data_IF_166736789239
#
_entry.id   IF_166736789239
#
_cell.length_a   1.000
_cell.length_b   1.000
_cell.length_c   1.000
_cell.angle_alpha   90.00
_cell.angle_beta   90.00
_cell.angle_gamma   90.00
#
_symmetry.space_group_name_H-M   'P 1'
#
loop_
_entity.id
_entity.type
_entity.pdbx_description
1 polymer ?
#
# COMPACT_ATOMS: atom_id res chain seq x y z
N UNK A 1 -10.93 24.36 0.21
CA UNK A 1 -12.42 23.26 0.95
C UNK A 1 -11.75 22.92 2.48
N UNK A 2 -12.50 22.81 3.68
CA UNK A 2 -13.04 21.95 4.77
C UNK A 2 -12.67 20.53 4.44
N UNK A 3 -11.51 19.71 4.48
CA UNK A 3 -11.59 18.22 3.95
C UNK A 3 -11.30 17.06 5.53
N UNK A 4 -12.36 16.39 5.75
CA UNK A 4 -11.99 15.42 6.46
C UNK A 4 -11.50 13.82 5.84
N UNK A 5 -10.13 13.50 6.11
CA UNK A 5 -9.71 11.94 5.73
C UNK A 5 -10.72 11.36 7.02
N UNK A 6 -11.11 10.40 6.61
CA UNK A 6 -11.72 9.12 7.70
C UNK A 6 -11.47 8.17 7.36
N UNK A 7 -10.49 7.53 8.32
CA UNK A 7 -8.95 6.72 8.92
C UNK A 7 -9.80 5.20 9.68
N UNK A 8 -9.64 4.34 9.78
CA UNK A 8 -9.39 3.28 10.90
C UNK A 8 -9.13 3.79 11.98
N UNK A 9 -7.51 3.78 12.25
CA UNK A 9 -6.92 4.07 13.18
C UNK A 9 -5.01 4.64 12.90
N UNK A 10 -5.08 5.47 13.04
CA UNK A 10 -3.79 5.79 12.88
C UNK A 10 -2.21 5.88 13.35
N UNK A 11 -2.52 5.23 14.34
CA UNK A 11 -2.07 4.41 15.55
C UNK A 11 -1.45 3.23 15.19
N UNK A 12 -1.41 2.71 13.48
CA UNK A 12 -1.06 2.03 13.21
C UNK A 12 -0.16 1.69 12.20
N UNK A 13 0.87 0.77 12.47
CA UNK A 13 2.16 1.54 11.16
C UNK A 13 1.78 0.37 9.17
N UNK A 14 0.64 0.77 8.85
CA UNK A 14 -0.45 0.19 7.93
C UNK A 14 0.09 1.29 6.34
N UNK A 15 0.02 0.49 4.75
CA UNK A 15 -0.30 1.29 4.02
C UNK A 15 -0.88 2.70 4.00
N UNK A 16 -2.59 2.56 4.64
CA UNK A 16 -3.57 3.26 4.52
C UNK A 16 -3.19 4.55 5.36
N UNK A 17 -2.83 4.35 6.51
CA UNK A 17 -2.14 5.32 7.50
C UNK A 17 -0.97 6.18 7.15
N UNK A 18 0.22 5.35 6.12
CA UNK A 18 0.86 6.20 5.85
C UNK A 18 0.29 6.84 4.14
N UNK A 19 -0.04 6.45 3.77
CA UNK A 19 -1.33 7.54 2.75
C UNK A 19 -1.64 8.56 2.93
N UNK A 20 -2.82 8.09 4.32
CA UNK A 20 -3.54 8.91 4.44
C UNK A 20 -2.34 10.45 5.28
N UNK A 21 -1.29 10.02 6.16
CA UNK A 21 -0.38 11.20 6.67
C UNK A 21 -0.24 11.63 5.22
N UNK A 22 0.90 11.21 4.38
CA UNK A 22 1.09 12.05 3.44
C UNK A 22 -0.16 13.16 2.21
N UNK A 23 -0.76 12.39 1.84
CA UNK A 23 -2.24 13.08 0.86
C UNK A 23 -2.40 14.26 2.07
N UNK A 24 -3.19 14.03 3.31
CA UNK A 24 -3.39 15.00 4.03
C UNK A 24 -2.18 16.02 4.11
N UNK A 25 -1.18 15.71 4.28
CA UNK A 25 0.36 16.83 4.61
C UNK A 25 0.16 17.62 3.22
N UNK A 26 0.18 16.98 1.79
CA UNK A 26 0.50 17.91 0.51
C UNK A 26 -1.45 18.57 0.56
N UNK A 27 -2.44 18.25 0.91
CA UNK A 27 -3.41 18.74 0.81
C UNK A 27 -3.60 20.36 1.46
N UNK A 28 -2.68 19.74 2.78
CA UNK A 28 -2.84 20.82 4.02
C UNK A 28 -2.10 22.51 4.20
N UNK A 29 -1.55 22.19 2.22
CA UNK A 29 -1.14 23.76 2.14
C UNK A 29 -2.01 25.21 1.03
N UNK A 30 -3.01 23.77 0.40
CA UNK A 30 -4.31 24.38 -0.05
C UNK A 30 -5.64 24.49 0.35
N UNK A 31 -6.00 23.94 1.82
CA UNK A 31 -7.36 23.47 2.07
C UNK A 31 -6.88 23.47 3.37
N UNK A 32 -7.99 23.27 4.29
CA UNK A 32 -8.07 23.10 6.05
C UNK A 32 -8.60 21.46 5.82
N UNK A 33 -7.44 21.44 6.40
CA UNK A 33 -7.75 19.42 6.59
C UNK A 33 -7.75 19.52 7.90
N UNK A 34 -8.83 17.86 8.34
CA UNK A 34 -9.07 16.85 9.78
C UNK A 34 -8.62 15.76 9.10
N UNK A 35 -7.67 14.97 9.44
CA UNK A 35 -7.86 13.27 9.93
C UNK A 35 -8.88 13.14 11.04
N UNK A 36 -9.90 12.11 11.05
CA UNK A 36 -10.53 11.50 12.08
C UNK A 36 -10.26 10.01 12.17
N UNK A 37 -9.32 9.25 13.20
CA UNK A 37 -9.45 7.98 13.42
C UNK A 37 -10.90 7.18 14.28
N UNK A 38 -11.29 6.44 14.04
CA UNK A 38 -12.99 5.34 14.60
C UNK A 38 -11.96 4.64 15.67
N UNK A 39 -10.74 4.15 15.37
CA UNK A 39 -10.32 3.60 16.74
C UNK A 39 -8.51 3.97 17.11
N UNK A 40 -8.50 3.69 17.91
CA UNK A 40 -7.00 4.65 18.42
C UNK A 40 -6.68 3.48 19.11
N UNK A 41 -5.82 2.60 19.07
CA UNK A 41 -4.94 1.36 19.50
C UNK A 41 -3.54 1.85 20.13
N UNK A 42 -2.97 2.65 20.06
CA UNK A 42 -1.78 2.96 20.21
C UNK A 42 -1.63 4.00 21.01
N UNK A 43 -0.42 4.77 21.39
CA UNK A 43 0.34 5.81 22.02
C UNK A 43 0.15 7.14 21.38
N UNK A 44 0.23 6.66 20.30
CA UNK A 44 0.94 8.01 19.26
C UNK A 44 0.51 7.66 17.85
N UNK A 45 0.47 8.54 16.81
CA UNK A 45 0.08 8.55 15.52
C UNK A 45 1.57 7.81 14.31
N UNK A 46 1.21 6.62 13.97
CA UNK A 46 2.01 6.04 13.61
C UNK A 46 2.98 6.68 12.50
N UNK A 47 2.58 7.42 11.38
CA UNK A 47 3.26 8.14 10.65
C UNK A 47 3.00 10.10 10.69
N UNK A 48 4.16 10.62 10.72
CA UNK A 48 4.00 12.08 10.92
C UNK A 48 2.39 12.97 10.20
N UNK A 49 1.92 13.90 11.09
CA UNK A 49 1.17 14.80 10.48
C UNK A 49 1.71 16.21 10.62
N UNK A 50 1.42 17.02 9.53
CA UNK A 50 1.93 18.57 9.30
C UNK A 50 1.24 19.25 10.48
N UNK A 51 1.64 19.99 11.33
CA UNK A 51 0.76 20.50 12.38
C UNK A 51 -0.27 22.18 12.12
N UNK A 52 -0.43 21.89 10.86
CA UNK A 52 -2.02 22.42 10.51
C UNK A 52 -2.72 21.23 10.14
N UNK A 53 -2.61 19.89 10.27
CA UNK A 53 -3.79 19.00 9.96
C UNK A 53 -4.12 18.52 11.22
N UNK A 54 -5.58 18.97 11.56
CA UNK A 54 -6.32 19.03 13.17
C UNK A 54 -6.56 17.14 12.45
N UNK A 55 -5.72 16.34 13.77
CA UNK A 55 -6.12 14.91 14.07
C UNK A 55 -7.10 15.08 15.35
N UNK A 56 -8.12 14.09 15.11
CA UNK A 56 -8.88 13.74 15.78
C UNK A 56 -9.35 11.95 16.07
N UNK A 57 -9.83 11.65 17.29
CA UNK A 57 -10.31 10.01 17.89
C UNK A 57 -11.51 10.85 17.67
N UNK A 58 -12.01 9.58 17.51
CA UNK A 58 -14.12 9.70 17.20
C UNK A 58 -13.78 8.17 18.67
N UNK A 59 -14.17 9.08 19.99
CA UNK A 59 -14.25 8.38 21.25
C UNK A 59 -15.40 7.20 21.39
N UNK A 60 -16.09 7.06 20.51
CA UNK A 60 -17.48 6.67 20.45
C UNK A 60 -17.19 5.16 20.21
N UNK A 61 -16.01 4.50 20.37
CA UNK A 61 -15.98 3.21 19.59
C UNK A 61 -15.44 2.34 20.89
N UNK A 62 -15.42 2.46 22.24
CA UNK A 62 -15.31 1.87 23.39
C UNK A 62 -15.97 0.71 23.72
N UNK A 63 -15.64 -0.68 22.64
CA UNK A 63 -16.92 -1.36 22.94
C UNK A 63 -17.91 -1.30 21.66
N UNK A 64 -18.85 -2.21 21.42
CA UNK A 64 -19.49 -2.43 19.96
C UNK A 64 -20.33 -0.92 20.39
N UNK A 65 -19.82 -0.01 19.79
CA UNK A 65 -20.98 1.20 19.35
C UNK A 65 -21.75 1.06 18.30
N UNK A 66 -22.94 1.31 18.20
CA UNK A 66 -23.64 0.69 16.76
C UNK A 66 -23.23 1.98 15.61
N UNK A 67 -23.43 1.53 14.76
CA UNK A 67 -23.34 2.09 13.32
C UNK A 67 -24.01 3.89 13.71
N UNK A 68 -24.73 3.98 14.11
CA UNK A 68 -25.75 4.65 13.68
C UNK A 68 -25.34 5.86 15.10
N UNK A 69 -24.54 5.42 16.45
CA UNK A 69 -23.93 6.23 17.01
C UNK A 69 -23.07 6.90 16.62
N UNK A 70 -21.53 6.30 15.70
CA UNK A 70 -20.76 6.61 15.11
C UNK A 70 -21.13 7.93 13.83
N UNK A 71 -22.27 7.03 13.28
CA UNK A 71 -22.84 8.18 11.69
C UNK A 71 -23.27 9.79 12.53
N UNK A 72 -24.15 9.67 13.98
CA UNK A 72 -24.15 10.47 14.33
C UNK A 72 -23.25 11.62 14.84
N UNK A 73 -22.44 11.20 15.63
CA UNK A 73 -21.01 12.04 16.08
C UNK A 73 -20.01 12.44 14.80
N UNK A 74 -20.21 11.63 13.65
CA UNK A 74 -19.54 12.34 12.66
C UNK A 74 -20.35 13.57 11.88
N UNK A 75 -21.72 13.24 11.70
CA UNK A 75 -22.49 14.21 11.36
C UNK A 75 -22.38 15.31 12.30
N UNK A 76 -22.17 15.58 13.56
CA UNK A 76 -22.26 16.47 13.91
C UNK A 76 -21.42 17.33 13.58
N UNK A 77 -19.83 16.52 13.70
CA UNK A 77 -18.29 16.87 13.40
C UNK A 77 -18.78 17.51 12.16
N UNK A 78 -18.94 17.28 11.03
CA UNK A 78 -19.27 17.47 9.33
C UNK A 78 -19.96 19.04 9.84
N UNK A 79 -21.04 19.09 10.16
CA UNK A 79 -21.74 20.42 10.35
C UNK A 79 -20.87 21.25 11.48
N UNK A 80 -20.57 21.01 12.05
CA UNK A 80 -20.10 22.03 13.69
C UNK A 80 -18.42 22.29 12.75
N UNK A 81 -17.41 21.56 11.68
CA UNK A 81 -16.25 22.34 11.29
C UNK A 81 -17.22 22.71 9.65
N UNK A 82 -17.96 22.95 8.94
CA UNK A 82 -18.63 22.93 8.11
C UNK A 82 -17.75 21.95 6.86
N UNK A 83 -17.42 20.81 6.77
CA UNK A 83 -17.02 19.95 6.31
C UNK A 83 -17.21 19.99 4.63
N UNK A 84 -16.69 20.45 3.66
CA UNK A 84 -17.04 20.61 2.46
C UNK A 84 -16.97 18.89 1.61
N UNK A 85 -15.35 18.18 1.97
CA UNK A 85 -15.49 17.17 1.37
C UNK A 85 -15.13 15.99 2.27
N UNK A 86 -15.80 14.27 2.60
CA UNK A 86 -15.23 13.39 3.21
C UNK A 86 -14.61 12.80 2.58
N UNK A 87 -12.90 12.28 2.61
CA UNK A 87 -12.46 11.14 2.33
C UNK A 87 -12.49 9.96 2.63
N UNK A 88 -13.33 9.10 2.62
CA UNK A 88 -13.22 7.79 3.30
C UNK A 88 -11.81 6.87 3.17
N UNK A 89 -11.33 6.61 3.66
CA UNK A 89 -9.87 5.81 3.77
C UNK A 89 -10.01 4.37 3.63
N UNK A 90 -10.07 4.32 2.73
CA UNK A 90 -10.50 2.25 2.53
C UNK A 90 -12.01 2.40 2.03
N UNK A 91 -12.71 1.65 1.59
CA UNK A 91 -13.86 1.02 1.30
C UNK A 91 -14.82 1.15 2.63
N UNK A 92 -14.34 0.38 3.84
CA UNK A 92 -14.86 -0.10 5.17
C UNK A 92 -15.22 1.13 5.75
N UNK A 93 -14.78 2.51 5.53
CA UNK A 93 -15.06 3.50 5.90
C UNK A 93 -15.99 4.25 5.07
N UNK A 94 -16.32 3.85 3.74
CA UNK A 94 -17.71 4.07 2.94
C UNK A 94 -19.09 4.51 3.63
N UNK A 95 -19.39 3.24 4.57
CA UNK A 95 -20.69 3.37 5.21
C UNK A 95 -20.55 4.55 5.90
N UNK A 96 -20.02 5.02 7.05
CA UNK A 96 -19.57 5.97 8.00
C UNK A 96 -19.90 7.12 7.03
N UNK A 97 -18.86 7.02 6.15
CA UNK A 97 -18.80 9.20 5.99
C UNK A 97 -19.58 9.41 4.69
N UNK A 98 -20.51 8.35 3.83
CA UNK A 98 -21.63 8.19 3.00
C UNK A 98 -23.18 8.89 3.99
N UNK A 99 -22.96 7.65 5.15
CA UNK A 99 -24.19 7.94 5.85
C UNK A 99 -24.11 9.55 6.77
N UNK A 100 -22.90 9.67 7.31
CA UNK A 100 -23.16 11.35 7.87
C UNK A 100 -23.41 12.38 6.81
N UNK A 101 -22.64 12.14 5.53
CA UNK A 101 -23.40 13.49 4.75
C UNK A 101 -24.65 13.40 4.34
N UNK A 102 -25.48 12.20 4.14
CA UNK A 102 -26.86 12.13 3.90
C UNK A 102 -27.30 13.49 4.51
N UNK A 103 -28.53 14.28 3.65
CA UNK A 103 -28.67 15.54 3.53
C UNK A 103 -28.10 16.82 3.85
N UNK A 104 -26.84 16.95 4.50
CA UNK A 104 -26.02 18.06 3.62
C UNK A 104 -25.43 18.43 2.41
N UNK A 105 -24.47 19.26 2.20
CA UNK A 105 -24.09 19.64 0.89
C UNK A 105 -22.77 19.28 0.64
N UNK A 106 -22.35 18.28 1.90
CA UNK A 106 -20.66 17.61 1.69
C UNK A 106 -20.23 16.76 0.74
N UNK A 107 -19.49 16.65 -0.09
CA UNK A 107 -19.23 15.66 -0.73
C UNK A 107 -18.85 14.47 -0.37
N UNK A 108 -18.66 13.42 -1.07
CA UNK A 108 -18.11 12.17 -0.47
C UNK A 108 -16.86 11.44 -1.37
N UNK A 109 -15.73 11.22 -1.52
CA UNK A 109 -14.67 10.07 -2.44
C UNK A 109 -14.26 8.99 -0.92
N UNK A 110 -14.47 7.55 -1.77
CA UNK A 110 -14.23 6.34 -1.13
C UNK A 110 -13.10 6.33 -2.12
N UNK A 111 -11.31 5.88 -1.35
CA UNK A 111 -10.71 6.06 -1.73
C UNK A 111 -10.07 4.61 -1.19
N UNK A 112 -10.25 3.41 -2.32
CA UNK A 112 -9.48 2.05 -2.49
C UNK A 112 -8.20 1.65 -2.42
N UNK A 113 -7.67 1.01 -1.31
CA UNK A 113 -6.44 1.19 -0.81
C UNK A 113 -6.11 -0.60 -1.64
N UNK A 114 -6.76 -1.51 -1.17
CA UNK A 114 -6.94 -3.10 -1.35
C UNK A 114 -7.36 -3.33 -3.24
N UNK A 115 -7.33 -4.10 -3.38
CA UNK A 115 -8.25 -4.52 -4.78
C UNK A 115 -9.55 -5.20 -4.87
N UNK A 116 -10.43 -5.09 -6.14
CA UNK A 116 -11.79 -5.37 -6.17
C UNK A 116 -12.02 -7.02 -5.59
N UNK A 117 -11.03 -8.03 -4.90
CA UNK A 117 -11.48 -8.95 -4.33
C UNK A 117 -11.22 -9.45 -3.33
N UNK A 118 -10.10 -8.33 -2.64
CA UNK A 118 -9.56 -8.32 -0.94
C UNK A 118 -10.97 -8.16 -0.09
N UNK A 119 -11.76 -9.22 0.21
CA UNK A 119 -12.85 -9.07 1.36
C UNK A 119 -12.28 -9.25 2.41
N UNK A 120 -11.65 -8.82 2.95
CA UNK A 120 -10.54 -8.98 4.32
C UNK A 120 -11.29 -10.13 5.11
N UNK A 121 -11.52 -11.31 4.76
CA UNK A 121 -12.29 -12.77 5.07
C UNK A 121 -13.83 -12.24 5.60
N UNK A 122 -14.31 -11.30 5.59
CA UNK A 122 -15.86 -10.40 5.62
C UNK A 122 -16.06 -11.08 4.33
N UNK A 123 -17.49 -12.00 4.51
CA UNK A 123 -18.95 -12.14 3.84
C UNK A 123 -19.56 -11.04 3.32
N UNK A 124 -19.56 -9.64 4.22
CA UNK A 124 -19.87 -8.05 4.24
C UNK A 124 -19.26 -7.43 3.52
N UNK A 125 -17.79 -7.48 3.22
CA UNK A 125 -16.89 -6.53 2.44
C UNK A 125 -17.26 -6.31 1.07
N UNK A 126 -18.16 -7.14 0.13
CA UNK A 126 -18.67 -7.15 -1.18
C UNK A 126 -19.58 -6.30 -1.21
N UNK A 127 -20.61 -6.17 -0.06
CA UNK A 127 -21.98 -5.04 0.00
C UNK A 127 -21.47 -3.59 0.42
N UNK A 128 -20.70 -3.84 1.61
CA UNK A 128 -19.94 -2.44 1.56
C UNK A 128 -18.90 -1.66 0.13
N UNK A 129 -18.28 -2.50 -0.06
CA UNK A 129 -18.14 -2.15 -1.41
C UNK A 129 -18.67 -1.42 -2.57
N UNK A 130 -19.89 -2.49 -2.84
CA UNK A 130 -20.93 -2.33 -3.57
C UNK A 130 -21.72 -0.93 -3.47
N UNK A 131 -22.01 -0.74 -1.84
CA UNK A 131 -22.32 0.37 -1.13
C UNK A 131 -21.99 1.63 -1.46
N UNK A 132 -20.43 1.85 -1.53
CA UNK A 132 -19.61 2.69 -0.99
C UNK A 132 -19.48 3.16 -2.69
N UNK A 133 -19.25 2.26 -3.86
CA UNK A 133 -19.32 2.92 -5.11
C UNK A 133 -20.30 3.14 -6.13
N UNK A 134 -21.82 3.32 -4.64
CA UNK A 134 -22.47 3.46 -5.48
C UNK A 134 -23.24 4.67 -5.23
N UNK A 135 -22.60 5.37 -3.89
CA UNK A 135 -22.91 6.52 -3.06
C UNK A 135 -22.47 7.20 -3.11
N UNK A 136 -20.70 7.53 -3.41
CA UNK A 136 -19.73 8.26 -3.17
C UNK A 136 -20.06 9.14 -4.38
N UNK A 137 -19.81 10.53 -4.04
CA UNK A 137 -19.52 11.54 -5.12
C UNK A 137 -18.44 11.34 -6.23
N UNK A 138 -17.27 10.68 -5.70
CA UNK A 138 -16.17 9.96 -6.46
C UNK A 138 -15.87 8.88 -5.95
N UNK A 139 -15.41 8.20 -6.90
CA UNK A 139 -14.72 6.60 -6.20
C UNK A 139 -12.74 6.59 -6.86
N UNK A 140 -12.02 6.33 -5.96
CA UNK A 140 -10.62 6.50 -6.48
C UNK A 140 -10.38 5.36 -6.01
N UNK A 141 -9.30 4.11 -6.76
CA UNK A 141 -8.86 3.27 -7.22
C UNK A 141 -7.29 3.52 -7.42
N UNK A 142 -6.16 2.25 -7.10
CA UNK A 142 -4.61 2.97 -7.76
C UNK A 142 -4.45 2.78 -9.19
N UNK A 143 -4.89 1.51 -9.03
CA UNK A 143 -4.93 0.79 -11.11
C UNK A 143 -5.74 0.71 -11.72
N UNK A 144 -5.76 1.18 -12.95
CA UNK A 144 -6.28 1.25 -14.02
C UNK A 144 -7.19 -0.43 -14.08
N UNK A 145 -6.20 -1.42 -13.80
CA UNK A 145 -6.77 -2.63 -13.91
C UNK A 145 -8.19 -2.87 -12.97
N UNK A 146 -8.15 -2.19 -11.91
CA UNK A 146 -9.14 -2.35 -10.62
C UNK A 146 -10.08 -1.91 -11.23
N UNK A 147 -9.59 -0.06 -11.69
CA UNK A 147 -10.83 0.87 -12.03
C UNK A 147 -11.89 -0.27 -13.03
N UNK A 148 -11.15 -1.51 -14.09
CA UNK A 148 -12.29 -2.35 -14.94
C UNK A 148 -13.20 -3.50 -14.15
N UNK A 149 -12.04 -3.84 -13.14
CA UNK A 149 -12.47 -4.43 -12.00
C UNK A 149 -14.49 -3.77 -11.39
N UNK A 150 -14.17 -2.89 -11.00
CA UNK A 150 -14.97 -1.81 -10.60
C UNK A 150 -16.44 -1.49 -11.49
N UNK A 151 -15.96 -1.02 -12.54
CA UNK A 151 -16.50 -0.90 -13.76
C UNK A 151 -17.81 -2.14 -14.32
N UNK A 152 -16.99 -3.14 -14.94
CA UNK A 152 -17.17 -4.36 -14.86
C UNK A 152 -18.33 -4.97 -14.10
N UNK A 153 -18.26 -5.24 -12.62
CA UNK A 153 -19.24 -5.16 -11.98
C UNK A 153 -19.98 -4.94 -10.86
N UNK A 154 -19.99 -3.63 -10.88
CA UNK A 154 -20.57 -2.43 -10.00
C UNK A 154 -21.08 -1.56 -10.97
N UNK A 155 -22.66 -1.86 -11.53
CA UNK A 155 -22.99 -0.80 -12.37
C UNK A 155 -23.28 0.31 -11.42
N UNK A 156 -22.51 1.46 -12.18
CA UNK A 156 -22.62 2.60 -11.04
C UNK A 156 -22.46 4.04 -11.97
N UNK A 157 -22.56 5.05 -11.42
CA UNK A 157 -22.70 6.12 -12.22
C UNK A 157 -21.84 7.11 -11.03
N UNK A 158 -20.88 6.43 -10.60
CA UNK A 158 -19.81 7.31 -9.83
C UNK A 158 -18.69 7.42 -10.66
N UNK A 159 -18.12 8.30 -10.95
CA UNK A 159 -16.62 8.41 -11.31
C UNK A 159 -16.07 6.91 -10.70
N UNK A 160 -15.24 6.61 -11.75
CA UNK A 160 -14.12 5.65 -10.90
C UNK A 160 -12.92 6.20 -11.43
N UNK A 161 -12.04 7.02 -10.61
CA UNK A 161 -11.00 7.35 -11.14
C UNK A 161 -9.62 6.77 -10.81
N UNK A 162 -8.45 6.65 -11.35
CA UNK A 162 -7.44 5.85 -10.86
C UNK A 162 -6.51 7.29 -10.72
N UNK A 163 -6.08 7.34 -9.55
CA UNK A 163 -5.08 8.20 -8.81
C UNK A 163 -4.04 7.14 -8.01
N UNK A 164 -2.83 6.60 -8.16
CA UNK A 164 -2.00 5.95 -7.37
C UNK A 164 -1.51 6.56 -6.02
N UNK A 165 -0.83 5.97 -5.66
CA UNK A 165 -0.30 5.86 -4.29
C UNK A 165 1.07 7.01 -4.85
N UNK A 166 1.14 8.00 -3.73
CA UNK A 166 2.48 8.76 -4.34
C UNK A 166 4.34 8.05 -3.61
N UNK A 167 5.04 8.28 -4.47
CA UNK A 167 6.16 7.82 -3.89
C UNK A 167 7.23 8.79 -4.11
N UNK A 168 8.14 9.06 -3.11
CA UNK A 168 9.62 9.90 -3.75
C UNK A 168 10.28 8.79 -4.15
N UNK A 169 10.80 10.68 -5.57
CA UNK A 169 12.02 9.74 -6.42
C UNK A 169 13.22 9.90 -5.59
N UNK A 170 14.00 8.93 -5.29
CA UNK A 170 15.45 9.26 -5.00
C UNK A 170 16.37 9.11 -6.13
N UNK A 171 17.60 10.05 -6.10
CA UNK A 171 18.55 9.75 -6.86
C UNK A 171 19.59 8.32 -6.48
N UNK A 172 19.48 7.64 -7.30
CA UNK A 172 19.99 6.14 -7.12
C UNK A 172 21.70 5.72 -7.24
N UNK A 173 22.11 4.86 -6.03
CA UNK A 173 23.26 4.70 -6.43
C UNK A 173 23.62 3.41 -5.94
N UNK A 174 22.99 2.55 -6.85
CA UNK A 174 22.51 0.79 -7.12
C UNK A 174 24.07 0.63 -6.70
N UNK A 175 24.05 -0.27 -5.77
CA UNK A 175 25.60 -1.12 -5.32
C UNK A 175 25.76 -2.75 -6.00
N UNK A 176 26.36 -2.55 -7.28
CA UNK A 176 26.53 -3.77 -8.32
C UNK A 176 27.01 -4.91 -7.07
N UNK A 177 27.79 -4.35 -6.05
CA UNK A 177 28.52 -5.65 -5.22
C UNK A 177 27.74 -6.49 -4.25
N UNK A 178 26.37 -5.47 -3.84
CA UNK A 178 25.62 -6.00 -2.84
C UNK A 178 25.26 -7.58 -3.24
N UNK A 179 25.30 -8.20 -1.88
CA UNK A 179 24.74 -9.65 -2.44
C UNK A 179 23.36 -10.09 -1.21
N UNK A 180 22.53 -8.29 -1.19
CA UNK A 180 21.96 -8.45 -0.20
C UNK A 180 20.23 -8.56 -0.96
N UNK A 181 19.09 -9.88 -1.02
CA UNK A 181 18.12 -9.78 -1.55
C UNK A 181 16.97 -9.14 -0.16
N UNK A 182 16.39 -8.11 -0.49
CA UNK A 182 15.37 -7.64 -0.03
C UNK A 182 13.82 -7.16 -0.25
N UNK A 183 13.11 -7.53 1.29
CA UNK A 183 11.51 -8.13 0.69
C UNK A 183 11.26 -7.02 2.19
N UNK A 184 9.84 -6.26 2.11
CA UNK A 184 9.60 -5.70 3.21
C UNK A 184 7.71 -6.19 3.06
N UNK A 185 7.63 -5.84 4.31
CA UNK A 185 6.09 -6.23 4.37
C UNK A 185 5.48 -6.51 5.86
N UNK A 186 4.23 -6.70 6.38
CA UNK A 186 3.72 -6.94 7.58
C UNK A 186 3.48 -8.63 7.49
N UNK A 187 3.77 -8.95 8.29
CA UNK A 187 4.04 -10.61 8.12
C UNK A 187 3.25 -10.89 8.43
N UNK A 188 2.14 -11.66 6.99
CA UNK A 188 0.64 -12.15 7.05
C UNK A 188 0.83 -13.20 6.21
N UNK A 189 -0.36 -13.71 6.18
CA UNK A 189 -0.51 -14.67 5.63
C UNK A 189 -0.83 -14.71 3.65
N UNK A 190 -0.97 -13.11 3.41
CA UNK A 190 -1.37 -12.83 2.39
C UNK A 190 -0.01 -12.09 1.78
N UNK A 191 1.06 -12.02 2.30
CA UNK A 191 2.40 -11.20 1.70
C UNK A 191 3.12 -12.70 1.31
N UNK A 192 3.24 -13.65 1.68
CA UNK A 192 3.05 -14.96 0.57
C UNK A 192 4.88 -15.49 1.70
N UNK A 193 5.12 -14.76 2.33
CA UNK A 193 6.76 -15.55 3.18
C UNK A 193 7.01 -16.42 3.39
N UNK A 194 6.09 -17.51 3.43
CA UNK A 194 6.05 -18.79 3.54
C UNK A 194 6.51 -19.34 1.80
N UNK A 195 6.43 -18.63 0.51
CA UNK A 195 6.52 -19.11 -0.32
C UNK A 195 8.09 -18.42 -0.34
N UNK A 196 8.79 -17.36 0.04
CA UNK A 196 9.60 -16.88 0.69
C UNK A 196 10.56 -17.51 0.75
N UNK A 197 10.36 -18.79 2.15
CA UNK A 197 11.06 -19.70 2.28
C UNK A 197 11.32 -20.25 1.45
N UNK A 198 10.55 -21.09 0.59
CA UNK A 198 10.69 -22.34 -0.09
C UNK A 198 11.41 -22.16 -1.10
N UNK A 199 11.54 -20.82 -1.76
CA UNK A 199 12.12 -19.61 -2.89
C UNK A 199 14.10 -19.63 -2.20
N UNK A 200 14.19 -19.31 -1.38
CA UNK A 200 14.73 -19.36 -0.04
C UNK A 200 15.73 -20.34 -0.69
N UNK A 201 15.09 -21.39 -0.15
CA UNK A 201 15.85 -22.74 0.36
C UNK A 201 16.57 -22.67 -0.97
N UNK A 202 15.87 -22.99 -2.58
CA UNK A 202 16.37 -23.41 -3.60
C UNK A 202 17.43 -22.49 -4.43
N UNK A 203 17.53 -20.71 -3.95
CA UNK A 203 18.02 -20.13 -4.27
C UNK A 203 19.45 -20.41 -3.22
N UNK A 204 19.85 -20.37 -2.09
CA UNK A 204 21.07 -20.40 -1.41
C UNK A 204 21.52 -21.92 -1.64
N UNK A 205 20.48 -23.10 -2.25
CA UNK A 205 21.55 -24.11 -2.07
C UNK A 205 22.69 -23.88 -3.27
N UNK A 206 22.34 -23.10 -4.11
CA UNK A 206 23.25 -22.61 -5.05
C UNK A 206 24.20 -21.62 -5.17
N UNK A 207 23.57 -20.69 -4.12
CA UNK A 207 24.32 -19.42 -3.57
C UNK A 207 24.67 -19.30 -2.49
N UNK A 208 24.92 -19.54 -1.40
CA UNK A 208 25.07 -19.39 -0.26
C UNK A 208 25.62 -18.64 0.03
N UNK A 209 26.48 -17.39 -0.57
CA UNK A 209 27.52 -16.35 -0.14
C UNK A 209 26.09 -15.22 -0.42
N UNK A 210 24.88 -15.15 -0.58
CA UNK A 210 23.84 -14.13 -0.65
C UNK A 210 22.92 -14.61 0.71
N UNK A 211 22.33 -13.06 1.01
CA UNK A 211 21.56 -13.26 2.33
C UNK A 211 19.88 -12.57 1.80
N UNK A 212 19.09 -13.16 2.58
CA UNK A 212 17.72 -12.63 2.03
C UNK A 212 17.12 -11.73 3.62
N UNK A 213 16.50 -10.24 3.36
CA UNK A 213 16.54 -9.30 4.38
C UNK A 213 15.11 -9.35 4.11
N UNK A 214 14.08 -9.78 5.49
CA UNK A 214 12.57 -9.55 5.15
C UNK A 214 12.23 -8.27 6.45
N UNK A 215 12.00 -7.18 6.43
CA UNK A 215 11.84 -6.34 7.17
C UNK A 215 10.82 -6.22 7.19
N UNK A 216 9.31 -6.51 8.44
CA UNK A 216 8.41 -6.16 8.76
C UNK A 216 8.64 -7.01 10.24
N UNK A 217 7.11 -6.53 11.06
CA UNK A 217 6.35 -7.31 11.60
C UNK A 217 5.20 -8.12 11.54
N UNK A 218 4.77 -9.24 12.48
CA UNK A 218 2.95 -9.74 12.10
C UNK A 218 3.19 -10.95 12.75
N UNK A 219 1.69 -11.62 13.17
CA UNK A 219 1.23 -12.72 13.38
C UNK A 219 2.16 -14.22 12.83
N UNK A 220 2.63 -13.82 11.84
CA UNK A 220 3.46 -14.92 11.27
C UNK A 220 4.94 -15.05 11.31
N UNK A 221 5.79 -14.17 12.29
CA UNK A 221 6.89 -14.08 12.62
C UNK A 221 7.38 -15.52 13.47
N UNK A 222 6.51 -15.88 14.31
CA UNK A 222 7.39 -17.58 14.68
C UNK A 222 6.99 -18.33 13.63
N UNK A 223 5.99 -18.16 12.86
CA UNK A 223 6.19 -19.76 12.13
C UNK A 223 6.65 -19.41 10.94
N UNK A 224 6.94 -18.28 10.70
CA UNK A 224 8.54 -18.10 9.61
C UNK A 224 9.89 -18.25 10.20
N UNK A 225 9.68 -17.99 11.18
CA UNK A 225 11.32 -18.28 12.09
C UNK A 225 11.33 -19.71 11.94
N UNK A 226 10.50 -20.70 12.39
CA UNK A 226 10.10 -21.87 12.74
C UNK A 226 10.70 -22.63 11.23
N UNK A 227 9.92 -22.09 9.86
CA UNK A 227 10.19 -22.07 8.56
C UNK A 227 12.03 -22.23 8.60
N UNK A 228 12.94 -21.21 8.77
CA UNK A 228 13.66 -20.71 8.24
C UNK A 228 15.13 -21.61 9.47
N UNK A 229 14.66 -22.30 10.00
CA UNK A 229 15.03 -23.31 11.28
C UNK A 229 14.80 -24.49 10.39
N UNK A 230 14.37 -24.62 10.30
CA UNK A 230 13.76 -26.20 9.54
C UNK A 230 14.36 -26.61 8.04
N UNK A 231 13.86 -25.37 7.26
CA UNK A 231 14.94 -25.38 5.73
C UNK A 231 16.61 -25.40 6.20
N UNK A 232 17.20 -24.92 6.84
CA UNK A 232 18.23 -24.82 7.21
C UNK A 232 19.16 -23.35 7.16
N UNK A 233 17.94 -22.65 6.87
CA UNK A 233 18.23 -21.03 6.26
C UNK A 233 18.34 -19.83 7.36
N UNK A 234 18.98 -20.33 8.35
CA UNK A 234 19.08 -19.45 9.37
C UNK A 234 20.77 -18.49 9.48
N UNK A 235 21.42 -18.79 8.41
CA UNK A 235 22.90 -17.97 7.93
C UNK A 235 22.28 -17.12 6.94
N UNK A 236 21.08 -17.41 6.05
CA UNK A 236 20.92 -16.56 5.13
C UNK A 236 19.62 -15.72 4.58
N UNK A 237 18.64 -16.05 5.71
CA UNK A 237 17.27 -15.51 6.09
C UNK A 237 17.31 -14.68 7.48
N UNK A 238 16.74 -13.52 7.22
CA UNK A 238 16.97 -12.53 8.62
C UNK A 238 15.88 -12.14 8.80
N UNK A 239 15.34 -11.57 9.60
CA UNK A 239 13.90 -11.03 10.29
C UNK A 239 14.20 -9.86 10.98
N UNK A 240 14.51 -8.78 10.55
CA UNK A 240 15.21 -7.67 11.64
C UNK A 240 13.96 -7.27 12.29
N UNK A 241 12.80 -7.26 12.22
CA UNK A 241 11.16 -6.70 12.36
C UNK A 241 11.25 -5.51 11.67
N UNK A 242 10.25 -4.61 12.40
CA UNK A 242 9.97 -3.59 12.05
C UNK A 242 11.38 -2.27 11.94
N UNK A 243 11.43 -2.01 10.68
CA UNK A 243 12.91 -1.12 10.32
C UNK A 243 12.35 0.37 10.10
N UNK A 244 12.66 1.15 10.99
CA UNK A 244 11.72 2.66 10.86
C UNK A 244 11.84 3.44 9.76
N UNK A 245 13.51 3.50 9.35
CA UNK A 245 14.08 4.09 8.04
C UNK A 245 14.68 3.29 7.20
N UNK A 246 14.04 2.98 6.27
CA UNK A 246 14.15 1.68 5.24
C UNK A 246 15.33 2.37 4.13
N UNK A 247 16.07 3.23 4.41
CA UNK A 247 16.23 4.31 3.32
C UNK A 247 18.37 3.44 2.72
N UNK A 248 18.38 2.56 4.58
CA UNK A 248 19.70 1.97 4.30
C UNK A 248 19.48 0.52 3.91
N UNK A 249 18.12 -0.15 3.78
CA UNK A 249 18.20 -1.37 3.72
C UNK A 249 18.05 -1.25 1.82
N UNK A 250 17.09 -0.57 1.45
CA UNK A 250 16.81 -0.43 0.20
C UNK A 250 18.41 -0.21 -0.36
N UNK A 251 19.30 1.31 0.02
CA UNK A 251 20.53 1.32 -0.90
C UNK A 251 21.15 0.41 -1.05
N UNK A 252 21.51 -0.70 0.20
CA UNK A 252 22.40 -2.29 0.23
C UNK A 252 21.68 -3.38 -0.39
N UNK A 253 20.45 -2.93 -1.16
CA UNK A 253 19.85 -3.88 -1.63
C UNK A 253 20.07 -4.32 -3.02
N UNK A 254 21.19 -5.88 -3.70
CA UNK A 254 20.91 -6.21 -4.93
C UNK A 254 19.84 -6.58 -5.81
N UNK A 255 18.35 -6.66 -5.25
CA UNK A 255 17.42 -6.98 -5.92
C UNK A 255 16.43 -7.15 -4.56
N UNK A 256 15.11 -6.59 -5.01
CA UNK A 256 13.76 -6.66 -4.18
C UNK A 256 13.05 -7.90 -4.56
N UNK A 257 12.52 -8.40 -3.75
CA UNK A 257 11.49 -10.07 -4.11
C UNK A 257 10.50 -9.44 -3.68
N UNK A 258 8.95 -9.50 -4.22
CA UNK A 258 7.38 -9.88 -3.69
C UNK A 258 7.21 -10.78 -3.82
N UNK A 259 6.76 -11.67 -2.87
CA UNK A 259 5.99 -12.49 -3.02
C UNK A 259 4.06 -13.34 -2.46
N UNK A 260 4.31 -11.77 -2.40
CA UNK A 260 2.35 -11.50 -2.32
C UNK A 260 1.20 -12.22 -3.58
N UNK A 261 0.21 -12.76 -2.60
CA UNK A 261 -0.50 -13.03 -3.27
C UNK A 261 -1.48 -12.47 -3.73
N UNK A 262 -1.70 -11.17 -2.76
CA UNK A 262 -2.58 -9.96 -3.27
C UNK A 262 -2.49 -9.02 -2.52
N UNK A 263 -2.04 -7.34 -3.64
CA UNK A 263 -2.00 -6.48 -3.46
C UNK A 263 -2.96 -5.45 -4.25
N UNK A 264 -2.88 -4.42 -3.74
CA UNK A 264 -3.81 -3.30 -4.50
C UNK A 264 -2.80 -2.71 -5.10
N UNK A 265 -1.64 -1.29 -4.65
CA UNK A 265 -0.66 -1.04 -5.09
C UNK A 265 0.73 -1.49 -4.34
N UNK A 266 1.32 -2.06 -4.65
CA UNK A 266 2.47 -2.82 -3.77
C UNK A 266 3.38 -1.34 -3.37
N UNK A 267 3.26 -0.48 -2.02
CA UNK A 267 4.37 0.81 -1.95
C UNK A 267 5.75 0.39 -1.95
N UNK A 268 5.93 -0.74 -1.51
CA UNK A 268 7.37 -1.23 -1.30
C UNK A 268 8.08 -1.70 -2.53
N UNK A 269 7.36 -2.30 -3.97
CA UNK A 269 7.62 -2.17 -5.25
C UNK A 269 7.69 -0.52 -5.35
N UNK A 270 7.43 0.34 -5.65
CA UNK A 270 7.58 2.19 -6.12
C UNK A 270 8.66 2.30 -5.31
N UNK A 271 8.72 2.10 -4.31
CA UNK A 271 9.65 2.33 -3.47
C UNK A 271 11.35 1.85 -3.67
N UNK A 272 11.26 0.25 -3.78
CA UNK A 272 12.44 -0.57 -4.69
C UNK A 272 12.69 0.31 -5.75
N UNK A 273 11.98 0.73 -6.44
CA UNK A 273 11.95 1.47 -7.97
C UNK A 273 12.59 2.42 -7.50
N UNK A 274 11.96 3.33 -6.81
CA UNK A 274 12.75 4.70 -7.03
C UNK A 274 14.06 4.49 -6.24
N UNK A 275 14.46 3.50 -5.78
CA UNK A 275 15.95 3.35 -5.35
C UNK A 275 16.71 2.66 -6.15
N UNK A 276 16.19 2.44 -7.83
CA UNK A 276 17.32 1.97 -8.69
C UNK A 276 17.43 0.63 -8.37
N UNK A 277 16.18 -0.24 -7.75
CA UNK A 277 16.62 -1.44 -6.92
C UNK A 277 16.07 -2.31 -8.22
N UNK A 278 16.73 -3.54 -8.98
CA UNK A 278 16.23 -4.76 -9.80
C UNK A 278 14.90 -5.18 -9.09
N UNK A 279 14.35 -5.53 -9.38
CA UNK A 279 12.67 -6.03 -8.62
C UNK A 279 12.25 -7.80 -9.33
N UNK A 280 11.89 -8.69 -9.09
CA UNK A 280 11.36 -9.87 -8.78
C UNK A 280 10.09 -9.88 -7.96
N UNK A 281 9.11 -10.01 -8.79
CA UNK A 281 7.49 -9.95 -8.35
C UNK A 281 6.98 -11.26 -9.15
N UNK A 282 6.30 -11.84 -8.10
CA UNK A 282 4.51 -12.37 -8.54
C UNK A 282 3.95 -11.29 -9.35
N UNK A 283 3.27 -11.54 -10.56
CA UNK A 283 2.05 -11.28 -11.34
C UNK A 283 1.19 -11.44 -11.38
N UNK A 284 0.94 -10.83 -9.91
CA UNK A 284 -1.00 -10.65 -9.41
C UNK A 284 -1.49 -9.80 -9.52
N UNK A 285 -2.60 -10.11 -9.62
CA UNK A 285 -3.95 -9.32 -10.36
C UNK A 285 -3.96 -7.91 -10.26
N UNK A 286 -3.51 -6.92 -9.06
CA UNK A 286 -3.09 -5.65 -9.30
C UNK A 286 -1.68 -5.02 -8.82
N UNK A 287 -0.89 -3.95 -9.42
CA UNK A 287 -0.68 -3.44 -8.93
C UNK A 287 1.46 -4.42 -9.59
N UNK A 288 1.77 -5.32 -9.12
CA UNK A 288 3.14 -5.16 -10.12
C UNK A 288 3.37 -5.12 -11.49
N UNK A 289 1.90 -5.42 -12.38
CA UNK A 289 2.22 -5.00 -13.77
C UNK A 289 1.99 -3.49 -14.03
N UNK A 290 1.61 -2.77 -13.02
CA UNK A 290 1.40 -1.24 -12.90
C UNK A 290 2.69 -0.73 -12.91
N UNK A 291 3.85 -1.65 -11.94
CA UNK A 291 5.07 -1.09 -11.95
C UNK A 291 6.20 -0.98 -12.40
N UNK A 292 6.23 -2.51 -12.77
CA UNK A 292 7.40 -3.16 -13.51
C UNK A 292 7.21 -3.78 -14.93
N UNK A 293 8.14 -3.31 -16.05
CA UNK A 293 7.65 -3.59 -17.28
C UNK A 293 8.99 -5.20 -17.50
N UNK A 294 8.09 -5.86 -17.59
CA UNK A 294 9.26 -7.18 -17.76
C UNK A 294 10.16 -7.42 -18.06
N UNK A 295 11.23 -7.94 -18.03
CA UNK A 295 12.13 -8.10 -18.63
C UNK A 295 13.09 -6.60 -19.16
N UNK A 296 12.58 -5.36 -17.94
CA UNK A 296 13.27 -4.04 -19.03
C UNK A 296 13.51 -3.52 -17.90
N UNK A 297 13.32 -3.62 -16.59
CA UNK A 297 13.70 -2.73 -15.03
C UNK A 297 13.20 -3.73 -14.29
N UNK A 298 13.10 -5.48 -14.37
CA UNK A 298 12.38 -6.37 -13.22
C UNK A 298 11.84 -7.57 -13.68
N UNK A 299 11.69 -8.35 -13.20
CA UNK A 299 11.09 -9.64 -14.25
C UNK A 299 9.29 -9.76 -12.65
N UNK A 300 8.12 -9.98 -13.79
CA UNK A 300 7.09 -10.48 -13.69
C UNK A 300 6.96 -12.24 -13.39
N UNK A 301 6.57 -13.08 -12.72
CA UNK A 301 6.92 -14.24 -12.68
C UNK A 301 4.91 -14.44 -12.20
N UNK A 302 4.56 -15.86 -12.84
CA UNK A 302 3.42 -16.34 -12.41
C UNK A 302 3.02 -16.59 -10.89
N UNK A 303 2.22 -16.07 -10.54
CA UNK A 303 1.84 -16.32 -8.64
C UNK A 303 1.65 -17.67 -8.43
N UNK A 304 2.73 -17.71 -7.52
CA UNK A 304 2.76 -18.93 -6.87
C UNK A 304 3.98 -20.05 -7.78
N UNK A 305 4.28 -19.77 -8.72
CA UNK A 305 5.41 -20.48 -9.52
C UNK A 305 6.78 -19.89 -9.00
N UNK A 306 7.07 -21.16 -7.88
CA UNK A 306 8.27 -21.12 -6.91
C UNK A 306 9.60 -21.42 -8.19
N UNK A 307 9.35 -22.44 -9.01
CA UNK A 307 10.79 -22.45 -9.64
C UNK A 307 10.81 -21.58 -11.03
N UNK A 308 10.17 -20.62 -11.35
CA UNK A 308 10.10 -19.88 -12.34
C UNK A 308 11.10 -18.59 -11.45
N UNK A 309 10.31 -18.22 -10.05
CA UNK A 309 10.77 -17.21 -9.37
C UNK A 309 12.37 -17.47 -8.98
N UNK A 310 12.75 -18.48 -8.83
CA UNK A 310 14.37 -19.22 -8.24
C UNK A 310 15.20 -19.25 -9.85
N UNK A 311 14.54 -19.54 -10.92
CA UNK A 311 15.05 -18.77 -11.86
C UNK A 311 15.61 -17.78 -12.34
N UNK A 312 14.65 -16.39 -12.06
CA UNK A 312 15.05 -15.34 -12.38
C UNK A 312 15.78 -14.31 -11.60
N UNK A 313 15.26 -15.11 -10.20
CA UNK A 313 16.53 -14.53 -9.22
C UNK A 313 18.06 -14.95 -9.66
N UNK A 314 18.06 -16.24 -9.98
CA UNK A 314 19.29 -16.96 -10.29
C UNK A 314 19.88 -16.73 -11.56
N UNK A 315 19.19 -15.52 -12.14
CA UNK A 315 19.38 -15.01 -13.29
C UNK A 315 20.07 -13.41 -12.92
N UNK A 316 19.67 -12.82 -12.00
CA UNK A 316 20.03 -11.39 -11.83
C UNK A 316 20.79 -11.24 -10.80
N UNK A 317 21.11 -12.94 -9.82
CA UNK A 317 22.25 -13.01 -9.56
C UNK A 317 23.58 -13.34 -9.67
N UNK A 318 23.61 -14.10 -11.17
CA UNK A 318 24.75 -14.51 -12.06
C UNK A 318 25.08 -13.53 -12.77
N UNK A 319 24.30 -12.83 -13.86
CA UNK A 319 24.21 -11.69 -14.46
C UNK A 319 24.65 -10.10 -14.10
N UNK A 320 25.39 -9.45 -13.86
CA UNK A 320 25.64 -7.99 -13.54
C UNK A 320 25.17 -7.30 -13.82
N UNK A 321 25.71 -7.45 -15.63
CA UNK A 321 25.28 -6.23 -16.67
C UNK A 321 23.68 -6.52 -16.24
N UNK A 322 22.96 -7.36 -16.76
CA UNK A 322 21.27 -7.34 -16.31
C UNK A 322 20.85 -6.20 -15.67
N UNK A 323 21.69 -6.80 -14.11
CA UNK A 323 21.47 -6.18 -12.95
C UNK A 323 21.56 -4.73 -13.08
N UNK A 324 22.84 -4.31 -13.63
CA UNK A 324 22.44 -2.98 -14.12
C UNK A 324 21.85 -2.36 -14.61
N UNK A 325 21.68 -3.16 -16.09
CA UNK A 325 20.32 -2.48 -16.84
C UNK A 325 18.99 -2.37 -16.51
N UNK A 326 18.91 -3.17 -15.26
CA UNK A 326 17.37 -2.99 -14.84
C UNK A 326 17.48 -1.79 -14.09
N UNK A 327 18.83 -1.79 -12.94
CA UNK A 327 18.69 -0.53 -11.91
C UNK A 327 18.31 0.85 -13.07
N UNK A 328 19.63 0.80 -13.60
CA UNK A 328 19.33 2.49 -14.85
C UNK A 328 18.05 2.63 -15.24
N UNK A 329 16.90 1.48 -15.79
CA UNK A 329 15.73 1.61 -16.11
C UNK A 329 14.55 1.74 -14.97
N UNK A 330 15.19 1.78 -13.92
CA UNK A 330 14.13 1.67 -12.48
C UNK A 330 13.31 3.13 -12.45
N UNK A 331 13.63 4.13 -12.89
CA UNK A 331 13.01 5.36 -13.04
C UNK A 331 11.57 5.23 -14.40
N UNK A 332 11.96 4.39 -15.31
CA UNK A 332 10.79 4.31 -16.40
C UNK A 332 9.64 4.21 -15.71
N UNK A 333 9.14 4.94 -16.19
CA UNK A 333 6.92 5.67 -15.79
C UNK A 333 7.33 5.88 -14.54
N UNK A 334 7.99 6.11 -13.45
CA UNK A 334 7.77 6.56 -12.16
C UNK A 334 7.60 7.95 -12.28
N UNK A 335 7.80 8.91 -12.80
CA UNK A 335 6.71 10.15 -12.89
C UNK A 335 5.56 10.39 -12.74
N UNK A 336 4.86 8.87 -13.41
CA UNK A 336 3.28 8.95 -12.94
C UNK A 336 3.12 8.32 -11.43
N UNK A 337 3.93 8.27 -10.68
CA UNK A 337 3.62 8.00 -9.06
C UNK A 337 4.44 9.23 -8.58
N UNK A 338 4.65 10.21 -8.96
CA UNK A 338 5.58 11.58 -8.38
C UNK A 338 4.65 11.82 -7.36
N UNK A 339 4.96 12.70 -6.36
CA UNK A 339 4.50 13.27 -5.28
C UNK A 339 3.40 14.56 -5.84
N UNK A 340 3.69 15.00 -6.91
CA UNK A 340 3.40 16.34 -7.66
C UNK A 340 2.16 15.92 -8.24
N UNK A 341 2.55 14.62 -9.47
CA UNK A 341 1.62 14.50 -10.16
C UNK A 341 0.39 13.57 -9.38
N UNK A 342 0.67 13.15 -8.04
CA UNK A 342 -0.55 12.59 -7.62
C UNK A 342 -1.05 13.76 -6.76
N UNK A 343 -0.71 14.64 -6.38
CA UNK A 343 -0.95 15.89 -5.51
C UNK A 343 -2.20 16.50 -7.03
N UNK A 344 -1.74 16.90 -8.31
CA UNK A 344 -2.34 17.49 -9.08
C UNK A 344 -3.86 16.86 -9.45
N UNK A 345 -3.96 15.39 -9.77
CA UNK A 345 -4.72 14.23 -9.80
C UNK A 345 -6.10 14.62 -8.99
N UNK A 346 -5.35 14.72 -7.62
CA UNK A 346 -6.42 14.72 -5.94
C UNK A 346 -6.76 16.21 -6.07
N UNK A 347 -6.22 16.92 -6.71
CA UNK A 347 -6.74 18.52 -6.44
C UNK A 347 -7.93 18.60 -7.34
N UNK A 348 -7.75 17.78 -8.69
CA UNK A 348 -8.36 17.89 -10.07
C UNK A 348 -10.06 17.46 -9.84
N UNK A 349 -9.79 16.35 -8.69
CA UNK A 349 -10.91 15.45 -8.72
C UNK A 349 -11.91 16.49 -7.29
N UNK A 350 -11.16 16.99 -7.00
CA UNK A 350 -11.70 18.07 -5.84
C UNK A 350 -12.05 19.00 -6.42
N UNK A 351 -11.75 19.60 -7.50
CA UNK A 351 -12.57 20.44 -8.28
C UNK A 351 -13.87 20.73 -8.58
N UNK A 352 -13.57 19.00 -9.22
CA UNK A 352 -14.76 18.30 -10.05
C UNK A 352 -15.91 17.99 -9.29
N UNK A 353 -15.86 18.25 -7.73
CA UNK A 353 -17.33 17.59 -7.30
C UNK A 353 -18.15 18.88 -7.00
#
# INVERSE_FOLDING_TARGET
>A
MNILFLEGDMSRRGGTERMTSILSNLLVNTHRVHVMSLHFQGEEIAFPLNPKVAHQVLRCLNGSSSLLKVVRELRKFVHVHGIDCIINVDTGMGIYGILAAVGSKTKVITWEHSNFFNNWGSSKFPYLRRFAAKFSDAFVVLTEKDKRNYVDRIRTKVPIVVIPNPVEIHESHYDLNSKTILSAGMLVPIKGFDIATQVAKKVFSQRPDWKWVICGEGPEREHLEKLILQEGLANNVFLPGNVVDMSDEYQHAAMFVLTSKMEGLPMVLLEAKSWGIPIVSFDIMTGPSDIIRDGENGFLVEPENVDVMVKKMLQLISDEELRRSFADKSNLDLDKFSVERVKEQWETVLKNL
#
